data_IF_494391185924
#
_entry.id   IF_494391185924
#
_cell.length_a   1.000
_cell.length_b   1.000
_cell.length_c   1.000
_cell.angle_alpha   90.00
_cell.angle_beta   90.00
_cell.angle_gamma   90.00
#
_symmetry.space_group_name_H-M   'P 1'
#
loop_
_entity.id
_entity.type
_entity.pdbx_description
1 polymer ?
#
# COMPACT_ATOMS: atom_id res chain seq x y z
N UNK A 1 21.83 -7.99 20.02
CA UNK A 1 20.53 -6.70 20.65
C UNK A 1 19.59 -7.46 19.78
N UNK A 2 18.23 -7.45 20.47
CA UNK A 2 17.24 -8.79 19.91
C UNK A 2 16.57 -8.59 18.26
N UNK A 3 16.44 -9.14 17.88
CA UNK A 3 16.11 -9.54 16.66
C UNK A 3 14.37 -10.37 16.21
N UNK A 4 13.82 -10.03 17.40
CA UNK A 4 12.45 -9.97 18.02
C UNK A 4 11.38 -9.27 17.53
N UNK A 5 11.12 -9.43 16.17
CA UNK A 5 9.56 -9.56 15.70
C UNK A 5 9.89 -9.64 14.36
N UNK A 6 10.16 -11.18 13.83
CA UNK A 6 9.32 -11.55 12.32
C UNK A 6 7.81 -11.16 12.03
N UNK A 7 7.53 -10.05 12.13
CA UNK A 7 6.36 -9.50 11.25
C UNK A 7 6.19 -10.75 10.35
N UNK A 8 5.24 -10.48 9.90
CA UNK A 8 4.63 -11.79 9.01
C UNK A 8 4.73 -11.11 7.76
N UNK A 9 5.89 -11.88 6.97
CA UNK A 9 6.84 -11.62 5.71
C UNK A 9 5.67 -12.29 4.62
N UNK A 10 4.79 -12.62 4.52
CA UNK A 10 4.11 -12.92 2.95
C UNK A 10 3.62 -11.77 2.18
N UNK A 11 4.30 -11.35 1.07
CA UNK A 11 4.11 -10.77 0.51
C UNK A 11 2.51 -11.02 -0.47
N UNK A 12 1.75 -12.20 -0.34
CA UNK A 12 0.82 -12.34 -0.55
C UNK A 12 -0.29 -12.27 0.19
N UNK A 13 -0.27 -11.96 1.65
CA UNK A 13 -0.70 -11.45 2.38
C UNK A 13 -1.18 -10.07 2.39
N UNK A 14 0.53 -9.52 2.47
CA UNK A 14 0.52 -7.96 2.71
C UNK A 14 -0.52 -7.43 1.09
N UNK A 15 -0.13 -7.78 0.02
CA UNK A 15 -0.86 -7.33 -1.25
C UNK A 15 -2.48 -7.66 -1.04
N UNK A 16 -3.04 -8.89 -0.29
CA UNK A 16 -4.66 -9.09 -0.31
C UNK A 16 -4.68 -8.38 0.56
N UNK A 17 -4.07 -7.53 1.69
CA UNK A 17 -4.22 -6.37 2.62
C UNK A 17 -4.81 -5.59 1.92
N UNK A 18 -3.50 -5.24 1.28
CA UNK A 18 -3.42 -3.66 0.51
C UNK A 18 -4.80 -3.54 -0.78
N UNK A 19 -5.09 -5.01 -1.08
CA UNK A 19 -6.31 -4.54 -2.02
C UNK A 19 -7.62 -4.72 -1.26
N UNK A 20 -7.31 -5.13 0.24
CA UNK A 20 -9.13 -4.84 0.52
C UNK A 20 -9.03 -3.30 1.46
N UNK A 21 -8.19 -2.20 0.56
CA UNK A 21 -8.76 -0.69 1.39
C UNK A 21 -9.31 -0.63 -0.10
N UNK A 22 -10.77 0.11 -0.07
CA UNK A 22 -11.36 0.53 -1.35
C UNK A 22 -11.37 2.22 -1.17
N UNK A 23 -9.70 2.45 -1.94
CA UNK A 23 -9.46 3.44 -2.51
C UNK A 23 -9.62 3.92 -3.59
N UNK A 24 -11.02 4.10 -4.67
CA UNK A 24 -11.54 4.12 -5.72
C UNK A 24 -11.41 5.32 -5.98
N UNK A 25 -10.51 6.11 -6.69
CA UNK A 25 -10.69 7.63 -7.01
C UNK A 25 -11.87 7.57 -8.21
N UNK A 26 -12.44 8.93 -8.37
CA UNK A 26 -12.84 9.23 -7.44
C UNK A 26 -13.83 8.62 -6.48
N UNK A 27 -14.58 9.20 -5.15
CA UNK A 27 -14.25 10.12 -4.76
C UNK A 27 -12.33 10.03 -3.88
N UNK A 28 -12.06 9.17 -3.63
CA UNK A 28 -10.73 8.41 -3.04
C UNK A 28 -10.89 8.23 -1.44
N UNK A 29 -10.07 7.63 -0.74
CA UNK A 29 -10.31 7.51 0.58
C UNK A 29 -8.94 6.39 0.95
N UNK A 30 -8.19 7.20 0.37
CA UNK A 30 -6.44 6.74 0.56
C UNK A 30 -5.96 6.19 2.30
N UNK A 31 -6.57 7.30 2.92
CA UNK A 31 -5.96 7.80 4.29
C UNK A 31 -6.04 6.40 4.97
N UNK A 32 -6.59 5.36 4.93
CA UNK A 32 -6.75 4.34 5.59
C UNK A 32 -5.23 3.45 5.20
N UNK A 33 -5.32 2.97 3.76
CA UNK A 33 -4.61 2.50 3.52
C UNK A 33 -3.16 3.03 3.57
N UNK A 34 -2.90 4.25 3.46
CA UNK A 34 -1.90 5.38 3.90
C UNK A 34 -1.21 4.91 5.18
N UNK A 35 -2.20 4.54 6.19
CA UNK A 35 -2.36 4.39 7.58
C UNK A 35 -1.46 3.52 7.99
N UNK A 36 -2.04 2.49 7.18
CA UNK A 36 -1.71 0.77 7.25
C UNK A 36 -0.19 0.63 6.71
N UNK A 37 0.62 1.57 5.79
CA UNK A 37 1.39 1.27 5.33
C UNK A 37 2.35 1.90 5.84
N UNK A 38 2.27 2.82 6.43
CA UNK A 38 2.89 4.05 7.43
C UNK A 38 2.99 3.45 8.73
N UNK A 39 2.18 2.48 9.73
CA UNK A 39 2.39 1.68 10.59
C UNK A 39 3.07 0.55 10.49
N UNK A 40 3.41 -0.14 9.01
CA UNK A 40 3.78 -1.48 8.75
C UNK A 40 5.73 -0.69 8.97
N UNK A 41 5.74 0.73 8.40
CA UNK A 41 6.87 1.25 8.26
C UNK A 41 7.51 1.67 9.35
N UNK A 42 7.13 2.20 10.37
CA UNK A 42 7.05 3.01 11.88
C UNK A 42 7.51 1.33 12.58
N UNK A 43 6.86 -0.01 12.52
CA UNK A 43 7.10 -0.64 13.04
C UNK A 43 8.34 -1.63 12.82
N UNK A 44 8.79 -0.83 11.59
CA UNK A 44 10.01 -1.60 10.97
C UNK A 44 11.14 -0.97 11.02
N UNK A 45 11.26 0.59 12.26
CA UNK A 45 11.86 1.07 12.37
C UNK A 45 12.14 2.52 11.09
N UNK A 46 11.29 2.26 10.51
CA UNK A 46 11.42 3.46 9.27
C UNK A 46 10.86 4.75 9.37
N UNK A 47 11.50 5.70 9.67
CA UNK A 47 10.68 7.27 9.77
C UNK A 47 10.06 7.64 8.54
N UNK A 48 8.69 8.45 8.79
CA UNK A 48 7.92 8.66 7.84
C UNK A 48 7.22 9.52 8.67
N UNK A 49 6.70 10.42 7.42
CA UNK A 49 6.10 11.78 7.74
C UNK A 49 4.72 11.45 6.80
N UNK A 50 3.51 12.61 6.89
CA UNK A 50 2.63 12.17 6.45
C UNK A 50 2.36 13.97 5.85
N UNK A 51 2.05 13.33 4.36
CA UNK A 51 1.13 15.08 4.39
C UNK A 51 -0.13 15.48 3.44
N UNK A 52 -0.66 16.24 3.71
CA UNK A 52 -1.59 15.75 3.48
C UNK A 52 -2.31 17.79 2.82
N UNK A 53 -2.80 17.39 1.05
CA UNK A 53 -4.14 18.80 0.74
C UNK A 53 -5.61 18.42 1.27
N UNK A 54 -5.57 17.42 0.85
CA UNK A 54 -6.90 16.52 1.74
C UNK A 54 -6.61 15.61 2.50
N UNK A 55 -7.29 15.60 3.53
CA UNK A 55 -6.85 14.64 4.90
C UNK A 55 -7.42 12.99 4.58
N UNK A 56 -8.69 13.13 3.31
CA UNK A 56 -9.14 11.80 3.23
C UNK A 56 -7.85 11.31 2.12
N UNK A 57 -6.57 11.92 1.53
CA UNK A 57 -5.74 11.65 0.24
C UNK A 57 -4.71 12.09 0.55
N UNK A 58 -4.03 11.56 2.08
CA UNK A 58 -2.65 11.95 2.24
C UNK A 58 -1.55 11.13 1.25
N UNK A 59 -0.42 11.78 1.33
CA UNK A 59 1.05 11.78 0.74
C UNK A 59 1.49 10.82 1.94
N UNK A 60 2.22 9.49 1.78
CA UNK A 60 3.14 9.16 2.67
C UNK A 60 4.72 9.23 2.19
N UNK A 61 5.75 9.68 2.70
CA UNK A 61 6.93 10.12 2.83
C UNK A 61 7.77 9.02 3.74
N UNK A 62 8.41 8.15 3.23
CA UNK A 62 9.48 7.27 4.32
C UNK A 62 10.74 7.14 3.43
N UNK A 63 12.17 7.47 4.81
CA UNK A 63 13.48 7.84 4.73
C UNK A 63 14.06 7.18 5.43
N UNK A 64 14.42 5.65 4.54
CA UNK A 64 16.08 5.14 5.22
C UNK A 64 17.06 5.92 4.87
N UNK A 65 17.66 6.32 5.98
CA UNK A 65 19.10 7.33 5.46
C UNK A 65 20.08 5.79 5.56
N UNK A 66 20.80 6.49 4.08
CA UNK A 66 21.90 5.81 3.81
C UNK A 66 23.57 6.72 4.29
N UNK A 67 24.08 6.34 3.53
CA UNK A 67 25.96 6.60 4.52
C UNK A 67 25.87 8.55 3.69
N UNK A 68 25.45 8.84 2.82
CA UNK A 68 25.76 10.20 2.76
C UNK A 68 26.75 10.38 1.31
N UNK A 69 27.41 9.23 0.84
CA UNK A 69 28.36 8.69 -0.35
C UNK A 69 27.97 8.51 -1.85
N UNK A 70 26.08 8.19 -2.11
CA UNK A 70 25.57 8.39 -2.81
C UNK A 70 24.29 9.58 -3.83
N UNK A 71 24.50 9.79 -4.14
CA UNK A 71 22.52 10.25 -4.83
C UNK A 71 21.80 9.68 -4.01
N UNK A 72 20.48 10.05 -4.02
CA UNK A 72 19.23 9.55 -3.49
C UNK A 72 18.41 8.87 -4.43
N UNK A 73 18.21 7.87 -3.95
CA UNK A 73 17.18 7.02 -4.38
C UNK A 73 15.87 7.11 -4.57
N UNK A 74 14.83 7.51 -5.17
CA UNK A 74 13.13 7.63 -4.76
C UNK A 74 12.83 6.46 -5.72
N UNK A 75 11.97 5.87 -4.53
CA UNK A 75 11.00 4.61 -5.19
C UNK A 75 9.77 5.77 -4.60
N UNK A 76 8.75 5.98 -5.80
CA UNK A 76 7.36 6.45 -5.49
C UNK A 76 6.29 5.53 -6.15
N UNK A 77 5.31 5.62 -5.97
CA UNK A 77 3.75 4.42 -6.34
C UNK A 77 2.66 5.11 -5.99
N UNK A 78 1.58 4.85 -6.76
CA UNK A 78 -0.24 5.33 -6.17
C UNK A 78 -0.71 4.46 -5.68
N UNK A 79 -1.39 4.78 -4.42
CA UNK A 79 -2.70 3.81 -4.09
C UNK A 79 -3.88 3.87 -4.44
N UNK A 80 -4.33 4.91 -4.97
CA UNK A 80 -5.76 4.91 -5.68
C UNK A 80 -5.79 4.24 -6.88
N UNK A 81 -7.22 3.69 -7.08
CA UNK A 81 -7.34 3.24 -8.57
C UNK A 81 -8.81 3.46 -8.76
N UNK A 82 -8.43 2.85 -10.24
CA UNK A 82 -10.08 3.69 -10.87
C UNK A 82 -11.14 2.53 -10.55
N UNK A 83 -12.09 3.47 -11.02
CA UNK A 83 -13.35 2.72 -11.01
C UNK A 83 -13.52 1.42 -11.25
N UNK A 84 -14.34 0.69 -10.47
CA UNK A 84 -15.24 -0.61 -11.06
C UNK A 84 -16.50 -1.04 -11.81
N UNK A 85 -17.51 0.27 -11.56
CA UNK A 85 -18.06 0.68 -12.17
C UNK A 85 -18.29 0.14 -13.44
N UNK A 86 -19.39 -0.55 -13.82
CA UNK A 86 -19.67 -1.01 -15.08
C UNK A 86 -18.75 -2.45 -15.54
N UNK A 87 -17.57 -3.01 -14.60
CA UNK A 87 -17.16 -4.02 -15.19
C UNK A 87 -17.85 -5.49 -14.31
N UNK A 88 -17.99 -6.80 -15.23
CA UNK A 88 -18.19 -7.67 -14.57
C UNK A 88 -16.48 -8.01 -14.25
N UNK A 89 -16.62 -9.10 -13.06
CA UNK A 89 -15.65 -9.84 -12.73
C UNK A 89 -16.11 -11.08 -11.52
N UNK A 90 -15.75 -11.72 -12.49
CA UNK A 90 -16.09 -13.21 -11.44
C UNK A 90 -15.23 -13.27 -10.27
N UNK A 91 -14.50 -12.26 -9.49
CA UNK A 91 -13.69 -11.98 -8.40
C UNK A 91 -14.24 -10.44 -7.85
N UNK A 92 -14.57 -10.32 -6.42
CA UNK A 92 -14.82 -8.84 -5.87
C UNK A 92 -13.58 -8.03 -6.06
N UNK A 93 -13.77 -6.87 -6.63
CA UNK A 93 -12.44 -6.12 -6.45
C UNK A 93 -11.66 -5.64 -5.43
N UNK A 94 -11.95 -6.29 -4.41
CA UNK A 94 -11.51 -5.39 -3.17
C UNK A 94 -11.13 -6.53 -2.22
N UNK A 95 -11.49 -7.77 -2.88
CA UNK A 95 -11.26 -9.05 -2.38
C UNK A 95 -9.75 -10.02 -1.73
N UNK A 96 -8.72 -9.53 -2.72
CA UNK A 96 -7.99 -10.59 -2.79
C UNK A 96 -7.68 -11.48 -2.74
N UNK A 97 -8.77 -12.40 -3.34
CA UNK A 97 -8.83 -14.01 -3.63
C UNK A 97 -7.63 -14.10 -4.46
N UNK A 98 -7.85 -15.73 -3.99
CA UNK A 98 -6.77 -16.33 -4.14
C UNK A 98 -6.97 -17.55 -4.98
N UNK A 99 -6.91 -17.08 -7.18
CA UNK A 99 -7.74 -18.18 -7.71
C UNK A 99 -6.51 -18.59 -8.95
N UNK A 100 -6.85 -19.87 -9.36
CA UNK A 100 -6.00 -20.24 -10.64
C UNK A 100 -4.16 -19.71 -10.62
N UNK A 101 -3.69 -19.67 -9.17
CA UNK A 101 -2.11 -19.29 -8.57
C UNK A 101 -2.13 -17.55 -8.91
N UNK A 102 -3.64 -16.96 -8.66
CA UNK A 102 -3.36 -15.19 -9.17
C UNK A 102 -4.16 -14.61 -7.76
N UNK A 103 -3.26 -13.77 -7.16
CA UNK A 103 -4.47 -12.77 -6.39
C UNK A 103 -5.14 -11.67 -7.38
N UNK A 104 -5.92 -12.41 -7.48
CA UNK A 104 -7.53 -11.33 -7.63
C UNK A 104 -7.84 -9.97 -7.28
N UNK A 105 -7.95 -9.06 -7.77
CA UNK A 105 -8.32 -7.50 -6.94
C UNK A 105 -7.95 -6.39 -8.07
N UNK A 106 -8.19 -5.34 -7.78
CA UNK A 106 -8.68 -3.87 -8.43
C UNK A 106 -7.42 -3.56 -7.43
N UNK A 107 -6.28 -3.30 -8.75
CA UNK A 107 -4.79 -2.34 -8.10
C UNK A 107 -3.88 -3.39 -8.15
N UNK A 108 -4.04 -4.89 -8.22
CA UNK A 108 -2.91 -5.88 -8.18
C UNK A 108 -1.54 -5.60 -8.92
N UNK A 109 -2.23 -4.91 -10.29
CA UNK A 109 -1.17 -4.98 -11.37
C UNK A 109 -0.67 -3.70 -11.26
N UNK A 110 -1.40 -2.46 -11.19
CA UNK A 110 -1.46 -1.25 -11.66
C UNK A 110 -1.33 -0.05 -9.73
N UNK A 111 -0.14 0.44 -9.69
CA UNK A 111 0.42 1.32 -8.77
C UNK A 111 0.87 2.11 -9.52
#
# INVERSE_FOLDING_TARGET
>A
MDRTTTHDRDPVALLQRLISFDTTNPPGHEEPCIRFIRDLLTQAGVPTTVVARDPARPNLIARLQGRGEAPPFLMYGHVDVVTTTNQASDHPPFGGEIADGFVWGRGALDM
#
